data_IF_718435773160
#
_entry.id   IF_718435773160
#
_cell.length_a   1.000
_cell.length_b   1.000
_cell.length_c   1.000
_cell.angle_alpha   90.00
_cell.angle_beta   90.00
_cell.angle_gamma   90.00
#
_symmetry.space_group_name_H-M   'P 1'
#
loop_
_entity.id
_entity.type
_entity.pdbx_description
1 polymer ?
#
# COMPACT_ATOMS: atom_id res chain seq x y z
N UNK A 1 -13.13 31.49 27.60
CA UNK A 1 -12.17 31.74 27.95
C UNK A 1 -12.23 32.30 29.51
N UNK A 2 -12.33 32.11 30.62
CA UNK A 2 -11.96 32.68 31.57
C UNK A 2 -10.65 33.85 31.64
N UNK A 3 -10.85 34.78 30.94
CA UNK A 3 -9.63 35.74 30.88
C UNK A 3 -9.43 36.15 32.03
N UNK A 4 -8.56 36.88 32.86
CA UNK A 4 -7.63 37.58 34.37
C UNK A 4 -8.62 39.06 34.22
N UNK A 5 -9.46 39.06 35.01
CA UNK A 5 -10.38 40.49 35.24
C UNK A 5 -9.40 41.30 35.52
N UNK A 6 -10.25 42.66 34.82
CA UNK A 6 -9.68 44.15 35.33
C UNK A 6 -9.24 44.28 36.90
N UNK A 7 -10.39 43.96 37.81
CA UNK A 7 -10.48 43.95 38.98
C UNK A 7 -9.35 43.30 39.35
N UNK A 8 -9.28 41.89 39.36
CA UNK A 8 -8.09 41.29 39.41
C UNK A 8 -6.18 41.66 39.83
N UNK A 9 -6.35 42.45 38.54
CA UNK A 9 -5.20 43.19 37.96
C UNK A 9 -4.89 44.55 38.91
N UNK A 10 -5.62 45.42 39.03
CA UNK A 10 -6.55 46.51 39.45
C UNK A 10 -6.12 46.09 41.33
N UNK A 11 -6.54 44.99 41.91
CA UNK A 11 -6.32 44.46 43.08
C UNK A 11 -4.82 43.88 42.96
N UNK A 12 -4.39 43.39 42.98
CA UNK A 12 -2.91 42.80 42.56
C UNK A 12 -1.96 44.68 42.67
N UNK A 13 -2.66 45.54 41.59
CA UNK A 13 -1.36 46.69 41.63
C UNK A 13 -1.72 47.69 42.55
N UNK A 14 -3.05 47.44 43.64
CA UNK A 14 -2.75 47.86 45.18
C UNK A 14 -2.32 47.42 45.73
N UNK A 15 -2.38 46.09 46.14
CA UNK A 15 -1.14 45.49 47.47
C UNK A 15 -0.11 45.67 47.20
N UNK A 16 0.66 45.96 45.55
CA UNK A 16 1.60 45.89 45.62
C UNK A 16 2.30 47.42 46.13
N UNK A 17 1.04 48.38 45.51
CA UNK A 17 1.43 49.96 46.15
C UNK A 17 1.60 50.12 47.73
N UNK A 18 0.76 48.99 48.69
CA UNK A 18 0.38 49.14 49.71
C UNK A 18 1.57 48.75 50.57
N UNK A 19 2.46 48.06 49.97
CA UNK A 19 3.62 46.79 50.31
C UNK A 19 3.09 45.94 50.69
N UNK A 20 2.15 45.19 50.75
CA UNK A 20 1.62 43.90 51.10
C UNK A 20 1.91 42.84 50.07
N UNK A 21 3.01 42.19 50.11
CA UNK A 21 3.68 41.76 49.45
C UNK A 21 3.00 39.88 49.42
N UNK A 22 2.27 39.66 50.56
CA UNK A 22 1.75 38.68 51.15
C UNK A 22 0.39 38.68 50.14
N UNK A 23 -0.19 39.44 50.74
CA UNK A 23 -1.49 39.83 49.24
C UNK A 23 -1.09 39.91 48.07
N UNK A 24 -0.69 40.14 47.35
CA UNK A 24 0.52 40.31 46.17
C UNK A 24 0.67 39.02 45.22
N UNK A 25 1.28 38.02 46.36
CA UNK A 25 1.74 36.37 46.21
C UNK A 25 0.25 35.49 46.12
N UNK A 26 -0.67 35.98 46.64
CA UNK A 26 -2.18 35.04 46.73
C UNK A 26 -2.17 35.19 45.19
N UNK A 27 -3.13 36.64 44.74
CA UNK A 27 -3.36 37.40 43.95
C UNK A 27 -2.55 36.49 42.65
N UNK A 28 -1.60 36.38 42.75
CA UNK A 28 -0.26 35.86 41.98
C UNK A 28 -1.06 34.39 41.26
N UNK A 29 -0.34 33.60 42.63
CA UNK A 29 -0.80 32.10 42.82
C UNK A 29 -2.41 31.74 42.48
N UNK A 30 -3.58 32.74 42.74
CA UNK A 30 -4.72 32.47 42.28
C UNK A 30 -4.78 32.54 40.70
N UNK A 31 -3.83 33.33 39.84
CA UNK A 31 -4.01 33.77 38.42
C UNK A 31 -3.08 32.73 37.68
N UNK A 32 -2.52 32.10 38.85
CA UNK A 32 -1.36 31.03 37.89
C UNK A 32 -2.19 29.97 37.99
N UNK A 33 -2.92 29.65 38.53
CA UNK A 33 -3.71 28.31 39.11
C UNK A 33 -5.61 28.05 37.97
N UNK A 34 -5.58 29.92 37.73
CA UNK A 34 -6.99 29.97 36.75
C UNK A 34 -6.14 29.92 35.40
N UNK A 35 -5.28 30.13 35.06
CA UNK A 35 -4.23 30.34 34.22
C UNK A 35 -3.95 28.41 33.72
N UNK A 36 -3.16 27.72 34.95
CA UNK A 36 -2.80 26.41 34.60
C UNK A 36 -4.28 25.82 34.45
N UNK A 37 -5.30 25.83 35.07
CA UNK A 37 -6.77 25.09 34.99
C UNK A 37 -7.48 25.07 33.82
N UNK A 38 -7.49 26.80 32.83
CA UNK A 38 -8.02 26.63 31.52
C UNK A 38 -6.78 26.55 30.61
N UNK A 39 -5.39 26.15 30.49
CA UNK A 39 -4.27 25.23 29.76
C UNK A 39 -4.67 23.95 29.56
N UNK A 40 -4.99 23.44 31.44
CA UNK A 40 -5.22 21.86 31.44
C UNK A 40 -6.36 21.36 30.64
N UNK A 41 -7.95 22.32 30.97
CA UNK A 41 -8.81 22.22 30.23
C UNK A 41 -8.91 22.33 28.23
N UNK A 42 -8.25 23.28 27.87
CA UNK A 42 -7.77 23.47 26.43
C UNK A 42 -7.19 22.18 25.83
N UNK A 43 -5.99 21.52 26.79
CA UNK A 43 -5.31 20.40 26.23
C UNK A 43 -6.86 19.16 26.60
N UNK A 44 -7.47 18.88 27.60
CA UNK A 44 -8.40 17.75 27.86
C UNK A 44 -9.03 18.03 26.29
N UNK A 45 -9.46 19.46 25.65
CA UNK A 45 -10.41 19.39 24.97
C UNK A 45 -9.93 19.01 23.56
N UNK A 46 -8.56 19.37 23.25
CA UNK A 46 -7.46 19.03 22.06
C UNK A 46 -7.46 17.39 22.00
N UNK A 47 -7.19 16.98 23.13
CA UNK A 47 -7.22 15.02 23.27
C UNK A 47 -8.25 14.88 23.16
N UNK A 48 -9.45 15.43 23.50
CA UNK A 48 -10.92 14.66 23.00
C UNK A 48 -11.41 14.66 21.83
N UNK A 49 -10.99 15.66 21.32
CA UNK A 49 -11.43 16.11 19.73
C UNK A 49 -10.36 15.58 18.93
N UNK A 50 -8.87 15.01 19.04
CA UNK A 50 -8.13 14.06 18.68
C UNK A 50 -8.72 12.64 18.75
N UNK A 51 -8.94 12.61 19.70
CA UNK A 51 -9.63 11.03 19.86
C UNK A 51 -10.94 10.61 19.37
N UNK A 52 -11.92 11.35 19.46
CA UNK A 52 -13.19 11.29 18.42
C UNK A 52 -12.71 11.83 16.98
N UNK A 53 -11.80 12.11 16.71
CA UNK A 53 -11.12 12.23 15.40
C UNK A 53 -10.76 10.73 14.91
N UNK A 54 -9.87 10.13 16.00
CA UNK A 54 -9.35 9.07 15.78
C UNK A 54 -10.36 7.64 15.41
N UNK A 55 -11.69 8.25 16.43
CA UNK A 55 -12.58 7.01 16.78
C UNK A 55 -13.27 7.07 15.25
N UNK A 56 -13.54 7.89 15.22
CA UNK A 56 -14.93 8.22 13.80
C UNK A 56 -13.44 7.66 12.54
N UNK A 57 -12.17 7.73 12.18
CA UNK A 57 -11.48 7.53 11.53
C UNK A 57 -11.28 5.93 11.31
N UNK A 58 -10.74 5.59 12.57
CA UNK A 58 -11.66 3.72 12.69
C UNK A 58 -12.84 2.96 12.60
N UNK A 59 -14.00 3.98 12.90
CA UNK A 59 -15.48 3.10 12.69
C UNK A 59 -15.46 3.56 11.15
N UNK A 60 -14.34 4.25 10.08
CA UNK A 60 -15.24 4.66 9.06
C UNK A 60 -14.73 3.02 8.09
N UNK A 61 -15.87 2.34 7.66
CA UNK A 61 -16.07 0.90 7.17
C UNK A 61 -15.37 1.29 5.73
N UNK A 62 -14.96 2.28 4.77
CA UNK A 62 -14.84 2.33 3.52
C UNK A 62 -12.98 2.03 4.06
N UNK A 63 -12.61 2.39 4.87
CA UNK A 63 -11.08 2.58 4.67
C UNK A 63 -10.48 0.97 6.25
N UNK A 64 -11.62 0.86 6.46
CA UNK A 64 -11.54 -0.75 7.44
C UNK A 64 -11.29 -1.84 6.30
N UNK A 65 -12.30 -1.81 5.23
CA UNK A 65 -12.08 -2.64 4.08
C UNK A 65 -11.04 -2.28 3.25
N UNK A 66 -10.70 -1.27 2.80
CA UNK A 66 -9.47 -0.98 2.02
C UNK A 66 -8.30 -1.93 3.18
N UNK A 67 -8.23 -1.71 4.03
CA UNK A 67 -6.83 -1.84 4.81
C UNK A 67 -6.86 -3.36 4.89
N UNK A 68 -8.17 -4.00 4.66
CA UNK A 68 -8.33 -5.42 5.72
C UNK A 68 -8.02 -6.55 4.21
N UNK A 69 -8.97 -6.14 3.64
CA UNK A 69 -8.78 -6.93 1.88
C UNK A 69 -8.19 -6.22 0.78
N UNK A 70 -8.63 -5.08 0.63
CA UNK A 70 -8.29 -4.50 -0.99
C UNK A 70 -6.77 -4.14 -1.20
N UNK A 71 -5.49 -3.33 0.12
CA UNK A 71 -3.98 -3.10 -0.25
C UNK A 71 -3.97 -4.50 -0.11
N UNK A 72 -3.95 -5.57 0.39
CA UNK A 72 -3.43 -6.80 0.49
C UNK A 72 -3.38 -7.47 -0.33
N UNK A 73 -4.71 -7.95 -1.53
CA UNK A 73 -4.81 -8.18 -2.22
C UNK A 73 -4.38 -7.49 -3.79
N UNK A 74 -4.26 -5.75 -3.48
CA UNK A 74 -3.61 -5.20 -4.72
C UNK A 74 -1.79 -5.45 -4.27
N UNK A 75 -1.90 -5.47 -3.14
CA UNK A 75 0.16 -5.90 -3.54
C UNK A 75 0.24 -7.27 -3.86
N UNK A 76 -0.81 -8.09 -3.37
CA UNK A 76 -0.36 -10.02 -4.09
C UNK A 76 -0.48 -9.54 -5.25
N UNK A 77 -1.47 -8.78 -5.88
CA UNK A 77 -1.30 -8.82 -7.43
C UNK A 77 -0.32 -8.32 -7.96
N UNK A 78 0.07 -7.03 -7.61
CA UNK A 78 1.12 -6.47 -8.18
C UNK A 78 2.48 -7.63 -7.73
N UNK A 79 2.51 -7.80 -7.56
CA UNK A 79 3.74 -8.96 -7.24
C UNK A 79 3.92 -10.13 -7.59
N UNK A 80 2.32 -10.44 -8.21
CA UNK A 80 2.60 -11.68 -9.16
C UNK A 80 2.65 -10.93 -10.77
N UNK A 81 2.18 -9.88 -11.14
CA UNK A 81 2.79 -9.05 -12.31
C UNK A 81 3.92 -8.60 -12.08
N UNK A 82 4.86 -8.28 -11.38
CA UNK A 82 6.23 -8.36 -11.34
C UNK A 82 6.79 -9.58 -12.04
N UNK A 83 6.48 -10.94 -11.17
CA UNK A 83 7.08 -12.10 -11.35
C UNK A 83 6.81 -12.59 -12.51
N UNK A 84 5.36 -12.45 -13.15
CA UNK A 84 4.99 -13.07 -14.69
C UNK A 84 5.59 -12.18 -15.81
N UNK A 85 6.22 -11.14 -15.58
CA UNK A 85 6.46 -9.88 -16.34
C UNK A 85 8.16 -10.75 -16.52
N UNK A 86 8.79 -10.99 -15.52
CA UNK A 86 10.33 -11.30 -15.13
C UNK A 86 10.45 -12.58 -16.24
N UNK A 87 9.38 -13.63 -15.92
CA UNK A 87 9.59 -14.60 -16.30
C UNK A 87 9.16 -14.78 -17.69
N UNK A 88 8.17 -14.17 -18.00
CA UNK A 88 8.02 -13.71 -19.74
C UNK A 88 9.00 -13.05 -20.19
N UNK A 89 9.62 -12.01 -19.75
CA UNK A 89 10.86 -11.24 -20.59
C UNK A 89 12.12 -12.67 -20.57
N UNK A 90 12.64 -13.08 -19.30
CA UNK A 90 13.87 -14.13 -19.33
C UNK A 90 13.08 -14.83 -20.76
N UNK A 91 12.04 -16.06 -20.74
CA UNK A 91 12.04 -16.37 -21.87
C UNK A 91 12.08 -16.01 -22.93
N UNK A 92 11.52 -14.81 -23.31
CA UNK A 92 11.58 -13.69 -24.40
C UNK A 92 13.42 -13.90 -24.77
N UNK A 93 14.44 -13.52 -24.02
CA UNK A 93 15.75 -13.58 -24.14
C UNK A 93 16.40 -14.91 -24.55
N UNK A 94 15.82 -15.85 -23.62
CA UNK A 94 16.30 -17.04 -23.98
C UNK A 94 16.34 -17.70 -25.25
N UNK A 95 14.86 -17.35 -25.82
CA UNK A 95 14.30 -17.30 -27.37
C UNK A 95 15.01 -16.88 -28.27
N UNK A 96 15.54 -15.34 -28.03
CA UNK A 96 16.16 -14.62 -28.80
C UNK A 96 17.47 -15.26 -29.07
N UNK A 97 18.42 -15.82 -27.92
CA UNK A 97 20.05 -16.22 -28.04
C UNK A 97 19.72 -17.36 -28.38
N UNK A 98 18.57 -18.17 -28.31
CA UNK A 98 18.65 -19.69 -28.89
C UNK A 98 18.51 -19.30 -30.45
N UNK A 99 18.00 -17.98 -30.73
CA UNK A 99 17.97 -17.97 -32.80
C UNK A 99 19.55 -17.42 -33.11
N UNK A 100 19.96 -16.46 -32.20
CA UNK A 100 21.24 -15.89 -32.71
C UNK A 100 21.94 -17.05 -32.67
N UNK A 101 22.10 -18.26 -31.91
CA UNK A 101 22.83 -19.15 -32.03
C UNK A 101 23.03 -20.22 -33.22
N UNK A 102 21.59 -20.35 -33.67
CA UNK A 102 20.95 -20.48 -34.79
C UNK A 102 21.19 -20.23 -36.13
N UNK A 103 21.15 -18.86 -36.00
CA UNK A 103 21.89 -17.82 -37.00
C UNK A 103 22.94 -17.84 -37.12
N UNK A 104 23.56 -17.84 -36.59
CA UNK A 104 25.38 -18.22 -36.46
C UNK A 104 25.95 -19.18 -37.22
N UNK A 105 25.36 -20.28 -36.42
CA UNK A 105 25.43 -22.06 -37.66
C UNK A 105 24.85 -21.95 -38.80
N UNK A 106 23.97 -21.59 -39.03
CA UNK A 106 23.53 -21.35 -40.21
C UNK A 106 24.51 -20.77 -41.49
N UNK A 107 24.77 -19.66 -40.93
CA UNK A 107 25.78 -18.57 -41.53
C UNK A 107 26.74 -19.10 -41.74
N UNK A 108 27.53 -19.93 -41.05
CA UNK A 108 28.76 -20.84 -41.27
C UNK A 108 28.32 -21.69 -42.10
N UNK A 109 27.32 -21.62 -42.86
CA UNK A 109 27.10 -22.93 -43.90
C UNK A 109 26.70 -22.41 -45.44
N UNK A 110 26.46 -21.27 -45.45
CA UNK A 110 25.89 -20.36 -46.63
C UNK A 110 26.87 -19.65 -47.26
N UNK A 111 26.46 -19.95 -48.81
CA UNK A 111 27.34 -19.06 -49.16
C UNK A 111 26.44 -17.92 -49.89
N UNK A 112 25.15 -17.73 -49.98
CA UNK A 112 24.21 -17.01 -50.72
C UNK A 112 24.53 -15.65 -50.18
N UNK A 113 25.13 -14.71 -50.79
CA UNK A 113 24.84 -13.24 -50.67
C UNK A 113 23.76 -12.99 -50.21
N UNK A 114 22.66 -13.12 -50.72
CA UNK A 114 21.49 -12.71 -50.46
C UNK A 114 21.24 -13.20 -49.47
N UNK A 115 20.72 -14.27 -49.31
CA UNK A 115 20.40 -14.95 -47.75
C UNK A 115 21.59 -14.43 -46.46
N UNK A 116 22.35 -14.67 -46.39
CA UNK A 116 23.69 -13.42 -45.90
C UNK A 116 23.39 -12.39 -45.42
N UNK A 117 23.05 -11.36 -46.01
CA UNK A 117 21.99 -9.95 -45.72
C UNK A 117 20.87 -9.86 -45.15
N UNK A 118 20.53 -11.39 -45.19
CA UNK A 118 19.13 -11.35 -44.50
C UNK A 118 18.87 -12.38 -42.80
N UNK A 119 19.77 -12.81 -42.79
CA UNK A 119 20.78 -13.43 -41.69
C UNK A 119 21.02 -11.94 -40.83
N UNK A 120 22.15 -11.16 -41.22
CA UNK A 120 22.36 -10.08 -40.59
C UNK A 120 21.14 -9.33 -39.87
N UNK A 121 20.51 -9.23 -40.72
CA UNK A 121 19.17 -8.16 -40.67
C UNK A 121 18.60 -8.74 -39.32
N UNK A 122 17.74 -10.19 -39.43
CA UNK A 122 17.60 -10.49 -38.27
C UNK A 122 18.22 -10.85 -37.07
N UNK A 123 19.92 -11.27 -37.00
CA UNK A 123 20.68 -11.10 -36.19
C UNK A 123 20.77 -9.64 -35.61
N UNK A 124 20.47 -8.57 -36.27
CA UNK A 124 20.68 -7.13 -35.35
C UNK A 124 19.17 -6.91 -34.92
N UNK A 125 17.60 -7.65 -35.43
CA UNK A 125 16.47 -7.56 -34.78
C UNK A 125 16.70 -8.01 -33.71
N UNK A 126 17.08 -9.45 -33.40
CA UNK A 126 17.13 -9.90 -32.20
C UNK A 126 17.99 -9.37 -31.13
N UNK A 127 19.10 -8.89 -31.16
CA UNK A 127 19.84 -7.53 -30.65
C UNK A 127 18.82 -6.63 -29.89
N UNK A 128 18.55 -5.84 -31.00
CA UNK A 128 17.89 -4.99 -30.71
C UNK A 128 16.30 -5.69 -29.85
N UNK A 129 15.92 -6.16 -29.78
CA UNK A 129 14.94 -6.76 -28.49
C UNK A 129 15.31 -7.19 -27.36
N UNK A 130 16.99 -8.04 -27.61
CA UNK A 130 17.24 -8.16 -26.09
C UNK A 130 17.90 -7.02 -25.67
N UNK A 131 17.99 -5.75 -26.33
CA UNK A 131 18.53 -4.56 -25.28
C UNK A 131 17.31 -4.01 -25.63
N UNK A 132 16.10 -3.64 -25.99
CA UNK A 132 14.82 -3.46 -25.52
C UNK A 132 14.39 -4.33 -24.31
N UNK A 133 14.23 -5.20 -24.10
CA UNK A 133 14.16 -5.88 -22.97
C UNK A 133 14.82 -5.62 -21.71
N UNK A 134 15.72 -5.03 -21.46
CA UNK A 134 16.57 -4.23 -20.64
C UNK A 134 15.92 -3.37 -19.96
N UNK A 135 14.86 -2.06 -20.54
CA UNK A 135 13.95 -1.46 -19.92
C UNK A 135 13.05 -2.15 -18.70
N UNK A 136 12.87 -3.58 -18.77
CA UNK A 136 11.84 -4.53 -18.19
C UNK A 136 12.65 -4.16 -16.60
N UNK A 137 14.35 -4.24 -16.30
CA UNK A 137 15.36 -4.19 -14.73
C UNK A 137 14.24 -3.14 -14.20
N UNK A 138 14.36 -2.00 -15.26
CA UNK A 138 13.79 -0.63 -14.33
C UNK A 138 12.61 -0.45 -14.14
N UNK A 139 12.00 -1.27 -14.84
CA UNK A 139 10.55 -1.64 -14.52
C UNK A 139 10.30 -2.12 -13.25
N UNK A 140 10.86 -3.30 -13.28
CA UNK A 140 10.97 -4.20 -12.41
C UNK A 140 11.14 -3.47 -11.12
N UNK A 141 12.33 -2.92 -10.73
CA UNK A 141 12.52 -1.85 -9.81
C UNK A 141 11.67 -1.02 -9.04
N UNK A 142 11.18 -0.21 -10.50
CA UNK A 142 10.19 1.19 -10.04
C UNK A 142 8.98 -0.28 -9.19
N UNK A 143 8.28 -0.84 -9.83
CA UNK A 143 7.06 -1.82 -9.76
C UNK A 143 7.44 -2.32 -7.89
N UNK A 144 8.75 -2.75 -7.88
CA UNK A 144 8.89 -3.01 -6.55
C UNK A 144 9.57 -2.12 -5.58
N UNK A 145 9.56 -0.86 -5.71
CA UNK A 145 9.54 -0.19 -4.75
C UNK A 145 7.90 0.65 -4.52
N UNK A 146 7.19 0.30 -5.51
CA UNK A 146 5.67 0.69 -5.58
C UNK A 146 4.89 -0.80 -4.63
N UNK A 147 5.24 -1.64 -4.50
CA UNK A 147 4.88 -2.73 -3.86
C UNK A 147 5.26 -2.09 -2.17
N UNK A 148 6.76 -2.17 -1.89
CA UNK A 148 6.95 -1.68 -0.65
C UNK A 148 6.03 -0.61 -0.25
N UNK A 149 5.90 0.29 -0.84
CA UNK A 149 4.82 1.87 -0.61
C UNK A 149 4.01 1.19 -0.21
N UNK A 150 2.82 0.32 -0.95
CA UNK A 150 1.85 0.04 -0.72
C UNK A 150 1.64 -1.10 0.57
N UNK A 151 2.73 -1.92 0.81
CA UNK A 151 2.37 -2.68 1.87
C UNK A 151 3.09 -2.08 3.08
N UNK A 152 3.75 -0.93 2.89
CA UNK A 152 4.15 0.49 3.62
C UNK A 152 2.81 0.96 4.57
N UNK A 153 2.57 1.46 3.77
CA UNK A 153 1.25 2.40 3.85
C UNK A 153 -0.09 1.17 4.29
N UNK A 154 -0.54 -0.05 3.89
CA UNK A 154 -0.99 -0.98 4.42
C UNK A 154 -0.91 -1.17 6.05
N UNK A 155 0.81 -1.48 6.52
CA UNK A 155 0.89 -1.32 7.69
C UNK A 155 0.53 -0.18 8.62
N UNK A 156 0.78 1.33 8.57
CA UNK A 156 0.45 2.16 8.98
C UNK A 156 -0.86 2.58 9.08
N UNK A 157 -1.65 2.18 8.62
CA UNK A 157 -3.00 2.21 8.36
C UNK A 157 -3.84 1.05 9.43
N UNK A 158 -3.01 0.04 9.21
CA UNK A 158 -3.29 -1.17 10.35
C UNK A 158 -2.71 -0.65 11.66
N UNK A 159 -1.81 0.00 11.93
CA UNK A 159 -0.82 0.43 13.03
C UNK A 159 -2.47 1.56 13.54
N UNK A 160 -2.87 2.41 12.75
CA UNK A 160 -3.66 3.99 12.83
C UNK A 160 -5.16 3.08 13.06
N UNK A 161 -5.66 2.42 12.80
CA UNK A 161 -6.55 1.58 12.94
C UNK A 161 -6.86 0.99 14.69
N UNK A 162 -5.58 0.12 15.04
CA UNK A 162 -5.26 -0.59 16.21
C UNK A 162 -5.40 0.42 17.34
N UNK A 163 -4.86 1.80 17.03
CA UNK A 163 -3.97 2.69 18.07
C UNK A 163 -5.59 3.11 17.96
N UNK A 164 -6.73 3.53 17.19
CA UNK A 164 -7.79 4.31 17.08
C UNK A 164 -8.70 3.49 18.43
N UNK A 165 -8.70 2.21 18.48
CA UNK A 165 -9.11 1.11 18.96
C UNK A 165 -10.26 0.61 18.95
N UNK A 166 -10.14 0.14 17.59
CA UNK A 166 -10.77 -0.54 17.00
C UNK A 166 -10.15 -1.93 16.36
N UNK A 167 -10.47 -2.72 16.22
CA UNK A 167 -10.15 -4.25 16.40
C UNK A 167 -10.73 -4.36 14.51
N UNK A 168 -9.72 -4.37 14.00
CA UNK A 168 -9.88 -4.91 12.93
C UNK A 168 -10.30 -6.05 12.02
N UNK A 169 -10.34 -7.29 13.28
CA UNK A 169 -10.24 -8.51 13.06
C UNK A 169 -11.67 -8.91 13.68
N UNK A 170 -12.08 -7.97 14.80
CA UNK A 170 -13.98 -8.31 15.28
C UNK A 170 -14.80 -7.47 14.74
N UNK A 171 -14.31 -6.48 13.31
CA UNK A 171 -15.66 -5.41 12.86
C UNK A 171 -16.79 -6.13 11.93
N UNK A 172 -18.00 -6.45 12.44
CA UNK A 172 -18.84 -7.07 12.25
C UNK A 172 -19.28 -5.92 10.61
N UNK A 173 -19.61 -7.38 9.71
CA UNK A 173 -19.88 -6.67 8.26
C UNK A 173 -18.76 -6.29 7.35
N UNK A 174 -17.06 -6.58 7.97
CA UNK A 174 -16.11 -7.06 7.05
C UNK A 174 -15.38 -8.25 7.03
N UNK A 175 -15.98 -9.35 7.88
CA UNK A 175 -16.07 -10.67 7.07
C UNK A 175 -16.90 -10.53 5.52
N UNK A 176 -16.14 -10.44 4.49
CA UNK A 176 -16.99 -11.15 3.38
C UNK A 176 -16.97 -12.42 3.37
N UNK A 177 -17.93 -13.14 2.70
CA UNK A 177 -18.39 -14.02 2.84
C UNK A 177 -17.62 -14.65 1.81
N UNK A 178 -17.23 -15.81 1.83
CA UNK A 178 -16.12 -17.07 1.07
C UNK A 178 -16.32 -16.49 -0.65
N UNK A 179 -17.96 -16.29 -0.41
CA UNK A 179 -18.28 -15.96 -1.99
C UNK A 179 -18.40 -14.72 -2.43
N UNK A 180 -18.46 -13.57 -1.80
CA UNK A 180 -18.29 -12.39 -1.48
C UNK A 180 -16.88 -12.20 -2.08
N UNK A 181 -16.02 -12.62 -1.49
CA UNK A 181 -14.64 -12.90 -2.18
C UNK A 181 -14.52 -13.29 -3.23
N UNK A 182 -14.89 -14.64 -3.20
CA UNK A 182 -15.09 -15.21 -4.83
C UNK A 182 -15.44 -14.20 -5.84
N UNK A 183 -16.41 -13.50 -5.66
CA UNK A 183 -17.33 -12.42 -6.71
C UNK A 183 -16.42 -11.54 -6.91
N UNK A 184 -15.69 -11.03 -5.89
CA UNK A 184 -15.24 -9.10 -6.07
C UNK A 184 -13.51 -10.09 -6.59
N UNK A 185 -12.97 -11.09 -6.46
CA UNK A 185 -11.85 -11.44 -7.08
C UNK A 185 -12.17 -12.11 -8.39
N UNK A 186 -13.05 -12.68 -8.67
CA UNK A 186 -13.72 -12.87 -10.09
C UNK A 186 -14.20 -11.86 -10.92
N UNK A 187 -14.03 -10.53 -10.79
CA UNK A 187 -14.21 -8.69 -11.04
C UNK A 187 -12.94 -8.69 -11.86
N UNK A 188 -11.95 -8.98 -10.98
CA UNK A 188 -10.51 -8.81 -11.75
C UNK A 188 -10.20 -9.62 -12.87
N UNK A 189 -10.72 -9.19 -14.15
CA UNK A 189 -10.29 -9.66 -15.33
C UNK A 189 -9.17 -10.04 -15.88
N UNK A 190 -8.35 -11.06 -14.99
CA UNK A 190 -6.76 -11.59 -14.77
C UNK A 190 -6.78 -13.22 -13.84
N UNK A 191 -5.87 -13.99 -14.28
CA UNK A 191 -5.51 -15.53 -13.84
C UNK A 191 -5.53 -14.83 -11.82
N UNK A 192 -6.74 -15.65 -11.40
CA UNK A 192 -6.54 -15.74 -9.86
C UNK A 192 -5.04 -16.32 -9.17
N UNK A 193 -4.44 -15.06 -9.06
CA UNK A 193 -3.31 -15.19 -8.38
C UNK A 193 -3.04 -14.94 -6.69
N UNK A 194 -4.12 -14.78 -5.82
CA UNK A 194 -3.59 -14.28 -4.74
C UNK A 194 -3.78 -15.64 -3.78
N UNK A 195 -2.80 -15.78 -2.60
CA UNK A 195 -2.68 -16.94 -2.23
C UNK A 195 -3.80 -17.71 -1.62
N UNK A 196 -5.33 -16.43 -1.05
CA UNK A 196 -7.01 -17.26 -0.93
C UNK A 196 -7.15 -17.56 -2.29
N UNK A 197 -7.06 -16.97 -3.42
CA UNK A 197 -7.92 -17.83 -4.23
C UNK A 197 -6.80 -18.69 -5.14
N UNK A 198 -5.68 -19.24 -4.54
CA UNK A 198 -5.33 -20.62 -5.25
C UNK A 198 -5.45 -21.74 -4.26
N UNK A 199 -6.28 -21.79 -3.83
CA UNK A 199 -7.11 -23.20 -2.62
C UNK A 199 -8.29 -23.72 -3.53
N UNK A 200 -8.71 -22.52 -4.66
CA UNK A 200 -9.88 -22.86 -5.69
C UNK A 200 -9.42 -23.49 -7.15
N UNK A 201 -8.28 -22.88 -7.56
CA UNK A 201 -7.87 -22.37 -8.97
C UNK A 201 -6.99 -23.46 -9.60
N UNK A 202 -8.26 -24.28 -10.30
CA UNK A 202 -7.99 -24.75 -11.37
C UNK A 202 -6.37 -24.56 -11.83
N UNK A 203 -5.51 -25.15 -11.89
CA UNK A 203 -3.68 -24.30 -11.68
C UNK A 203 -3.19 -25.58 -12.56
N UNK A 204 -3.69 -26.80 -12.97
CA UNK A 204 -2.92 -27.42 -14.22
C UNK A 204 -4.27 -27.73 -15.23
N UNK A 205 -3.58 -27.91 -16.33
CA UNK A 205 -3.99 -28.38 -17.60
C UNK A 205 -4.90 -29.77 -17.65
N UNK A 206 -4.22 -30.56 -16.70
CA UNK A 206 -4.92 -31.88 -16.17
C UNK A 206 -6.24 -31.76 -15.47
N UNK A 207 -6.51 -30.67 -14.33
CA UNK A 207 -7.31 -30.27 -13.96
C UNK A 207 -8.56 -29.61 -15.03
N UNK A 208 -7.93 -29.31 -15.75
CA UNK A 208 -9.02 -28.56 -17.10
C UNK A 208 -9.44 -30.24 -17.89
N UNK A 209 -8.76 -30.89 -18.18
CA UNK A 209 -9.10 -31.94 -18.84
C UNK A 209 -9.75 -33.37 -17.93
N UNK A 210 -9.77 -32.81 -16.64
CA UNK A 210 -10.59 -33.58 -15.77
C UNK A 210 -12.23 -33.20 -15.87
N UNK A 211 -12.33 -31.95 -15.60
CA UNK A 211 -13.60 -30.82 -15.75
C UNK A 211 -14.43 -31.66 -16.91
N UNK A 212 -13.20 -31.31 -18.46
CA UNK A 212 -13.80 -31.72 -19.86
C UNK A 212 -14.66 -32.77 -19.61
N UNK A 213 -13.86 -34.08 -19.11
CA UNK A 213 -13.69 -35.80 -18.90
C UNK A 213 -15.70 -35.42 -17.98
N UNK A 214 -15.59 -34.43 -17.31
CA UNK A 214 -16.93 -34.64 -16.23
C UNK A 214 -17.97 -34.32 -16.83
N UNK A 215 -17.71 -33.20 -18.24
CA UNK A 215 -19.15 -32.40 -18.59
C UNK A 215 -19.62 -33.70 -20.24
N UNK A 216 -18.39 -34.62 -20.09
CA UNK A 216 -18.70 -35.25 -21.19
C UNK A 216 -18.41 -34.83 -22.55
N UNK A 217 -17.11 -33.94 -23.08
CA UNK A 217 -16.95 -33.60 -23.89
C UNK A 217 -15.39 -34.54 -24.69
#
# INVERSE_FOLDING_TARGET
MENISVAQVESLLKSIKDKNYQEAASIIDELVKMKNESLVNEVKELSAGLHKSLESFGNDTIILKHTKHDLPDASERLKYVIEATEEASNKTLEAAESVLGKLETLESQITDESVLATLSTIQTQMTDIMVAQSFQDLTGQVLNRIVDLVTSLEKNLNELIVKAGVDLDNVAGLEATDEQRHEDEMKGVGPNVTKSSKKDSVSSQDDVDDLLGELGL
#
